data_IF_106900933401
#
_entry.id   IF_106900933401
#
_cell.length_a   1.000
_cell.length_b   1.000
_cell.length_c   1.000
_cell.angle_alpha   90.00
_cell.angle_beta   90.00
_cell.angle_gamma   90.00
#
_symmetry.space_group_name_H-M   'P 1'
#
loop_
_entity.id
_entity.type
_entity.pdbx_description
1 polymer ?
#
# COMPACT_ATOMS: atom_id res chain seq x y z
N UNK A 1 -4.04 -20.25 7.00
CA UNK A 1 -5.31 -19.59 6.49
C UNK A 1 -6.71 -19.57 7.67
N UNK A 2 -6.89 -20.99 8.35
CA UNK A 2 -7.99 -20.86 8.76
C UNK A 2 -7.42 -20.13 10.24
N UNK A 3 -6.35 -19.88 10.61
CA UNK A 3 -5.98 -19.22 12.28
C UNK A 3 -6.68 -17.87 11.92
N UNK A 4 -6.24 -17.14 10.65
CA UNK A 4 -6.40 -15.81 10.25
C UNK A 4 -7.72 -15.73 10.21
N UNK A 5 -8.48 -16.74 9.88
CA UNK A 5 -10.52 -16.54 9.52
C UNK A 5 -10.81 -16.40 11.08
N UNK A 6 -10.06 -17.34 11.86
CA UNK A 6 -10.72 -17.39 13.10
C UNK A 6 -10.39 -16.50 14.32
N UNK A 7 -9.16 -16.13 13.63
CA UNK A 7 -8.77 -14.63 14.93
C UNK A 7 -9.59 -13.34 14.28
N UNK A 8 -10.05 -13.15 12.66
CA UNK A 8 -10.42 -11.98 12.71
C UNK A 8 -12.01 -12.39 13.15
N UNK A 9 -12.54 -13.06 13.28
CA UNK A 9 -14.10 -13.73 13.64
C UNK A 9 -13.81 -13.26 15.04
N UNK A 10 -12.74 -13.92 16.09
CA UNK A 10 -12.91 -13.83 17.49
C UNK A 10 -12.67 -12.03 17.62
N UNK A 11 -11.87 -11.20 17.06
CA UNK A 11 -11.15 -10.05 17.28
C UNK A 11 -11.88 -8.88 16.99
N UNK A 12 -12.70 -9.31 16.06
CA UNK A 12 -13.10 -8.51 15.17
C UNK A 12 -12.36 -7.92 13.90
N UNK A 13 -12.94 -7.73 12.59
CA UNK A 13 -12.46 -7.65 11.38
C UNK A 13 -12.29 -6.33 11.10
N UNK A 14 -12.25 -5.11 12.15
CA UNK A 14 -11.19 -3.87 11.82
C UNK A 14 -10.23 -3.49 13.12
N UNK A 15 -10.10 -4.79 14.09
CA UNK A 15 -9.08 -4.39 14.84
C UNK A 15 -7.20 -4.18 14.30
N UNK A 16 -6.95 -3.68 14.80
CA UNK A 16 -5.65 -2.98 14.72
C UNK A 16 -4.47 -4.24 14.97
N UNK A 17 -4.58 -4.93 16.00
CA UNK A 17 -4.04 -6.64 15.99
C UNK A 17 -4.22 -7.34 14.74
N UNK A 18 -4.42 -7.05 13.60
CA UNK A 18 -5.24 -8.04 12.46
C UNK A 18 -3.88 -7.92 11.62
N UNK A 19 -3.41 -6.61 11.78
CA UNK A 19 -2.10 -5.93 10.41
C UNK A 19 -1.25 -6.66 10.23
N UNK A 20 -0.24 -7.14 11.41
CA UNK A 20 0.80 -7.93 11.46
C UNK A 20 0.18 -9.30 10.57
N UNK A 21 -0.71 -10.11 11.28
CA UNK A 21 -0.83 -11.45 10.70
C UNK A 21 -1.32 -11.32 9.12
N UNK A 22 -1.82 -10.29 9.03
CA UNK A 22 -2.40 -10.16 7.70
C UNK A 22 -1.18 -9.17 6.50
N UNK A 23 -0.39 -9.29 7.52
CA UNK A 23 0.75 -8.95 6.52
C UNK A 23 1.82 -9.81 6.37
N UNK A 24 1.83 -10.73 7.69
CA UNK A 24 2.65 -11.83 7.37
C UNK A 24 2.60 -12.87 6.81
N UNK A 25 0.88 -12.89 6.72
CA UNK A 25 0.28 -14.44 5.97
C UNK A 25 0.87 -13.57 4.23
N UNK A 26 0.29 -12.28 4.26
CA UNK A 26 0.73 -11.88 2.83
C UNK A 26 2.47 -11.93 1.98
N UNK A 27 3.72 -11.87 2.95
CA UNK A 27 4.28 -12.28 2.74
C UNK A 27 4.81 -14.04 2.11
N UNK A 28 3.92 -14.73 2.85
CA UNK A 28 4.05 -15.88 2.30
C UNK A 28 3.24 -16.16 1.05
N UNK A 29 2.14 -15.23 0.63
CA UNK A 29 1.72 -15.42 -0.53
C UNK A 29 2.52 -15.41 -1.65
N UNK A 30 3.17 -13.75 -1.59
CA UNK A 30 4.42 -13.36 -1.87
C UNK A 30 5.23 -14.53 -2.60
N UNK A 31 6.05 -14.76 -1.61
CA UNK A 31 7.07 -15.56 -1.77
C UNK A 31 6.62 -17.43 -2.91
N UNK A 32 4.93 -17.59 -2.58
CA UNK A 32 4.70 -17.91 -3.84
C UNK A 32 4.71 -17.87 -5.10
N UNK A 33 4.47 -16.50 -5.65
CA UNK A 33 3.99 -15.17 -6.50
C UNK A 33 3.05 -15.66 -7.22
N UNK A 34 1.60 -15.91 -5.70
CA UNK A 34 0.77 -15.88 -5.40
C UNK A 34 0.16 -13.84 -4.88
N UNK A 35 0.39 -13.38 -6.26
CA UNK A 35 -0.04 -11.85 -5.73
C UNK A 35 -1.03 -11.56 -5.92
N UNK A 36 -2.32 -12.05 -6.26
CA UNK A 36 -3.59 -11.54 -6.34
C UNK A 36 -3.70 -11.91 -4.62
N UNK A 37 -3.75 -12.94 -4.20
CA UNK A 37 -3.96 -13.20 -2.98
C UNK A 37 -3.27 -12.45 -1.59
N UNK A 38 -1.90 -11.83 -2.05
CA UNK A 38 -0.97 -11.38 -1.39
C UNK A 38 -1.48 -9.71 -1.12
N UNK A 39 -1.71 -8.89 -2.39
CA UNK A 39 -2.22 -7.72 -2.46
C UNK A 39 -3.50 -7.93 -1.89
N UNK A 40 -4.69 -8.32 -2.07
CA UNK A 40 -5.73 -8.20 -1.49
C UNK A 40 -5.98 -8.57 -0.07
N UNK A 41 -4.96 -9.30 0.74
CA UNK A 41 -4.79 -9.58 2.40
C UNK A 41 -3.96 -7.81 2.73
N UNK A 42 -2.54 -7.59 2.02
CA UNK A 42 -2.03 -6.18 2.11
C UNK A 42 -3.11 -4.80 2.16
N UNK A 43 -4.01 -4.57 1.35
CA UNK A 43 -4.96 -4.02 0.96
C UNK A 43 -6.28 -3.82 2.20
N UNK A 44 -6.26 -5.04 2.64
CA UNK A 44 -7.02 -5.28 3.62
C UNK A 44 -6.63 -4.42 5.14
N UNK A 45 -5.33 -5.00 5.24
CA UNK A 45 -4.13 -4.50 6.27
C UNK A 45 -4.38 -2.74 6.34
N UNK A 46 -3.98 -2.02 4.94
CA UNK A 46 -3.97 -0.57 5.12
C UNK A 46 -5.12 -0.44 5.24
N UNK A 47 -6.51 -0.74 4.99
CA UNK A 47 -7.78 0.22 5.09
C UNK A 47 -8.19 -0.37 6.88
N UNK A 48 -7.83 -1.28 7.56
CA UNK A 48 -7.85 -1.60 8.54
C UNK A 48 -6.56 -0.85 9.36
N UNK A 49 -5.43 -0.25 8.88
CA UNK A 49 -4.71 1.10 9.90
C UNK A 49 -5.67 2.14 9.63
N UNK A 50 -6.14 2.72 8.50
CA UNK A 50 -6.53 3.49 8.02
C UNK A 50 -7.92 4.10 8.94
N UNK A 51 -8.80 2.94 8.90
CA UNK A 51 -10.02 3.32 10.27
C UNK A 51 -9.77 3.36 11.42
N UNK A 52 -8.63 2.88 11.77
CA UNK A 52 -8.16 2.94 13.51
C UNK A 52 -7.34 4.55 13.42
N UNK A 53 -7.06 5.49 12.37
CA UNK A 53 -6.17 6.38 12.49
C UNK A 53 -5.22 6.14 12.37
N UNK A 54 -4.85 5.17 12.52
CA UNK A 54 -3.04 4.77 12.69
C UNK A 54 -1.99 4.72 11.94
N UNK A 55 -2.18 5.96 11.26
CA UNK A 55 -0.82 6.53 10.03
C UNK A 55 0.40 6.39 11.03
N UNK A 56 1.07 5.27 10.64
CA UNK A 56 2.52 4.93 11.46
C UNK A 56 3.57 4.34 10.48
N UNK A 57 4.49 4.65 10.72
CA UNK A 57 5.57 4.18 10.12
C UNK A 57 5.09 2.85 8.56
N UNK A 58 4.73 2.41 9.78
CA UNK A 58 3.96 0.45 8.31
C UNK A 58 3.16 1.19 7.79
N UNK A 59 2.69 2.13 7.54
CA UNK A 59 1.62 2.32 5.98
C UNK A 59 2.67 2.98 5.07
N UNK A 60 3.56 3.12 5.53
CA UNK A 60 4.61 3.55 4.43
C UNK A 60 5.38 2.70 3.79
N UNK A 61 5.72 1.96 5.14
CA UNK A 61 6.57 0.52 4.67
C UNK A 61 5.75 -0.66 3.64
N UNK A 62 4.49 -0.33 4.28
CA UNK A 62 3.49 -0.94 3.12
C UNK A 62 3.45 -0.83 2.11
N UNK A 63 2.90 0.62 1.73
CA UNK A 63 3.06 1.28 0.41
C UNK A 63 4.30 0.90 -0.79
N UNK A 64 5.42 0.68 0.43
CA UNK A 64 7.02 0.77 -0.39
C UNK A 64 6.52 -1.22 -0.91
N UNK A 65 5.95 -1.92 -0.08
CA UNK A 65 6.08 -3.45 -0.57
C UNK A 65 4.89 -3.24 -1.36
N UNK A 66 3.70 -2.75 -1.90
CA UNK A 66 3.09 -3.12 -3.00
C UNK A 66 3.98 -2.26 -4.45
N UNK A 67 4.82 -1.42 -4.18
CA UNK A 67 5.57 -0.69 -5.26
C UNK A 67 6.08 -2.18 -5.73
N UNK A 68 7.00 -3.11 -4.67
CA UNK A 68 8.00 -4.04 -4.87
C UNK A 68 7.26 -5.13 -5.70
N UNK A 69 5.87 -5.53 -5.63
CA UNK A 69 5.23 -6.54 -5.84
C UNK A 69 4.54 -5.65 -6.99
N UNK A 70 4.81 -4.29 -7.40
CA UNK A 70 3.65 -4.10 -8.84
C UNK A 70 4.60 -4.20 -9.59
N UNK A 71 5.97 -3.71 -9.65
CA UNK A 71 7.40 -4.19 -10.00
C UNK A 71 7.58 -5.70 -10.43
N UNK A 72 7.39 -6.43 -9.82
CA UNK A 72 7.80 -8.05 -10.30
C UNK A 72 6.57 -8.35 -11.04
N UNK A 73 5.25 -7.94 -10.80
CA UNK A 73 4.53 -8.23 -12.20
C UNK A 73 4.56 -7.37 -13.19
N UNK A 74 5.12 -6.44 -13.43
CA UNK A 74 5.28 -5.75 -14.43
C UNK A 74 6.60 -6.41 -15.01
N UNK A 75 7.71 -6.53 -13.82
CA UNK A 75 8.52 -7.32 -15.33
C UNK A 75 8.69 -9.15 -15.55
N UNK A 76 7.97 -9.26 -14.98
CA UNK A 76 6.79 -10.75 -15.17
C UNK A 76 6.15 -10.70 -15.79
N UNK A 77 6.46 -11.31 -17.56
CA UNK A 77 5.67 -10.54 -18.99
C UNK A 77 4.15 -11.65 -18.82
N UNK A 78 4.12 -12.79 -18.34
CA UNK A 78 3.20 -13.37 -18.18
C UNK A 78 2.13 -13.22 -17.59
N UNK A 79 2.04 -11.86 -17.06
CA UNK A 79 0.61 -11.80 -15.96
C UNK A 79 0.11 -10.86 -16.73
N UNK A 80 -1.48 -11.09 -16.55
CA UNK A 80 -1.84 -9.86 -16.78
C UNK A 80 -2.41 -8.91 -16.31
N UNK A 81 -1.64 -7.58 -16.63
CA UNK A 81 -1.11 -6.55 -15.53
C UNK A 81 -2.69 -5.76 -14.99
N UNK A 82 -3.63 -5.69 -16.03
CA UNK A 82 -5.14 -5.42 -15.69
C UNK A 82 -5.86 -5.85 -14.48
N UNK A 83 -5.80 -7.10 -14.12
CA UNK A 83 -6.32 -7.71 -12.91
C UNK A 83 -6.08 -7.02 -11.85
N UNK A 84 -5.04 -5.90 -12.09
CA UNK A 84 -4.22 -5.39 -10.78
C UNK A 84 -5.07 -3.72 -10.84
N UNK A 85 -5.33 -3.76 -11.66
CA UNK A 85 -5.48 -2.37 -12.09
C UNK A 85 -6.75 -0.96 -10.78
N UNK A 86 -7.77 -2.08 -10.59
CA UNK A 86 -8.56 -2.37 -8.99
C UNK A 86 -7.73 -1.67 -7.83
N UNK A 87 -7.01 -2.43 -7.65
CA UNK A 87 -6.10 -2.64 -6.45
C UNK A 87 -5.12 -1.11 -6.41
N UNK A 88 -4.24 -1.47 -7.87
CA UNK A 88 -3.45 -0.11 -8.05
C UNK A 88 -4.33 1.26 -7.46
N UNK A 89 -5.76 1.41 -8.09
CA UNK A 89 -5.88 2.65 -8.02
C UNK A 89 -6.39 2.67 -6.66
N UNK A 90 -7.06 1.74 -5.83
CA UNK A 90 -6.99 1.96 -4.19
C UNK A 90 -5.87 2.40 -3.61
N UNK A 91 -4.88 1.76 -3.61
CA UNK A 91 -3.67 1.87 -2.99
C UNK A 91 -3.21 3.36 -3.59
N UNK A 92 -3.29 4.11 -4.42
CA UNK A 92 -3.20 5.24 -5.14
C UNK A 92 -4.15 6.19 -4.16
N UNK A 93 -5.02 5.89 -4.45
CA UNK A 93 -6.08 6.79 -3.68
C UNK A 93 -5.47 6.63 -2.35
N UNK A 94 -5.23 6.12 -1.67
CA UNK A 94 -5.27 5.97 -0.60
C UNK A 94 -3.44 7.12 -0.15
N UNK A 95 -3.01 6.63 -1.05
CA UNK A 95 -0.99 7.73 -0.81
C UNK A 95 -1.64 8.99 -1.10
N UNK A 96 -2.48 9.47 -2.13
CA UNK A 96 -3.12 11.11 -2.22
C UNK A 96 -3.53 11.47 -0.62
N UNK A 97 -4.33 10.29 -0.21
CA UNK A 97 -4.77 10.83 1.04
C UNK A 97 -3.72 11.24 2.49
N UNK A 98 -2.63 10.46 1.90
CA UNK A 98 -1.97 10.78 3.15
C UNK A 98 -0.97 11.83 2.80
N UNK A 99 -0.88 11.81 1.74
CA UNK A 99 0.20 13.24 1.10
C UNK A 99 -0.66 14.45 1.74
N UNK A 100 -1.81 14.32 1.08
CA UNK A 100 -2.92 15.56 1.90
C UNK A 100 -2.71 15.62 3.53
N UNK A 101 -3.39 14.60 4.10
CA UNK A 101 -3.07 14.98 5.54
C UNK A 101 -1.35 15.16 6.28
N UNK A 102 -0.36 14.62 4.95
CA UNK A 102 1.22 15.70 5.48
C UNK A 102 0.71 16.88 5.07
N UNK A 103 0.73 17.55 4.10
CA UNK A 103 0.54 19.06 3.63
C UNK A 103 -0.45 19.53 4.69
N UNK A 104 -1.12 19.11 5.65
CA UNK A 104 -2.31 19.76 6.30
C UNK A 104 -1.41 19.64 7.97
N UNK A 105 -0.58 18.78 8.36
CA UNK A 105 0.67 18.58 9.41
C UNK A 105 1.56 20.24 9.18
N UNK A 106 2.14 19.66 7.82
CA UNK A 106 3.41 20.59 7.10
C UNK A 106 3.05 22.40 7.99
N UNK A 107 1.22 22.45 7.42
CA UNK A 107 0.77 24.04 7.73
C UNK A 107 0.55 24.06 8.80
N UNK A 108 0.61 23.10 9.95
CA UNK A 108 0.15 23.37 10.92
C UNK A 108 1.46 23.78 12.07
N UNK A 109 2.46 22.98 12.07
CA UNK A 109 3.53 22.85 12.46
C UNK A 109 4.24 24.03 12.70
N UNK A 110 4.80 24.43 13.95
CA UNK A 110 6.50 24.98 14.12
C UNK A 110 6.89 24.01 14.96
N UNK A 111 7.33 23.18 14.11
CA UNK A 111 8.35 21.64 14.71
C UNK A 111 9.88 22.21 14.46
N UNK A 112 10.80 21.45 15.22
CA UNK A 112 12.24 21.28 15.26
C UNK A 112 12.44 20.92 13.86
N UNK A 113 13.66 21.14 13.26
CA UNK A 113 14.40 21.40 11.68
C UNK A 113 14.56 20.14 11.45
N UNK A 114 15.15 18.91 12.46
CA UNK A 114 14.72 17.44 12.70
C UNK A 114 13.33 16.70 11.99
N UNK A 115 12.22 17.32 12.86
CA UNK A 115 10.65 16.83 12.41
C UNK A 115 10.56 16.96 10.98
N UNK A 116 10.77 18.82 10.91
CA UNK A 116 10.69 18.71 9.38
C UNK A 116 11.45 18.19 8.28
N UNK A 117 12.45 17.86 8.45
CA UNK A 117 13.47 17.22 7.47
C UNK A 117 12.35 15.37 7.57
N UNK A 118 12.21 14.89 8.40
CA UNK A 118 11.73 13.53 8.45
C UNK A 118 10.47 13.27 8.06
N UNK A 119 9.09 14.47 7.84
CA UNK A 119 8.29 14.95 7.22
C UNK A 119 8.53 15.17 5.76
N UNK A 120 9.37 16.13 5.29
CA UNK A 120 9.68 15.96 4.50
C UNK A 120 10.25 15.00 3.54
N UNK A 121 10.81 13.95 3.83
CA UNK A 121 11.15 12.68 3.33
C UNK A 121 10.31 11.82 3.48
N UNK A 122 9.40 11.92 4.32
CA UNK A 122 8.32 11.13 4.26
C UNK A 122 7.53 11.83 2.98
N UNK A 123 7.21 12.99 2.57
CA UNK A 123 6.85 13.36 1.77
C UNK A 123 6.90 12.99 0.59
N UNK A 124 8.49 12.82 0.23
CA UNK A 124 9.37 12.49 -1.19
C UNK A 124 8.74 11.34 -1.48
N UNK A 125 8.86 10.36 -0.48
CA UNK A 125 9.48 8.89 -0.98
C UNK A 125 7.51 8.28 -1.37
N UNK A 126 6.51 9.05 -0.94
CA UNK A 126 4.93 9.13 -1.36
C UNK A 126 4.89 9.99 -2.28
N UNK A 127 5.52 10.44 -3.09
CA UNK A 127 5.15 11.17 -4.09
C UNK A 127 6.49 9.82 -5.18
N UNK A 128 7.21 9.60 -5.17
CA UNK A 128 7.69 8.15 -5.38
C UNK A 128 7.14 7.23 -5.84
N UNK A 129 6.33 6.80 -4.59
CA UNK A 129 5.61 5.47 -4.25
C UNK A 129 4.13 6.20 -5.92
N UNK A 130 3.84 7.03 -5.35
CA UNK A 130 2.80 7.77 -6.80
C UNK A 130 3.26 7.72 -8.12
N UNK A 131 4.09 8.52 -8.17
CA UNK A 131 5.15 8.33 -9.64
C UNK A 131 4.90 7.06 -10.15
N UNK A 132 5.35 5.84 -9.41
CA UNK A 132 5.59 4.26 -9.97
C UNK A 132 4.01 3.66 -9.96
N UNK A 133 2.93 4.21 -9.10
CA UNK A 133 1.94 3.33 -9.55
C UNK A 133 1.06 4.39 -10.79
N UNK A 134 1.58 5.46 -11.52
CA UNK A 134 1.17 6.19 -12.25
C UNK A 134 1.48 5.12 -13.59
N UNK A 135 3.25 5.03 -13.86
CA UNK A 135 3.95 4.46 -14.49
C UNK A 135 3.38 3.25 -14.90
N UNK A 136 2.95 2.14 -13.78
CA UNK A 136 2.54 0.86 -13.77
C UNK A 136 1.29 1.44 -14.09
N UNK A 137 0.24 2.34 -14.25
CA UNK A 137 -1.18 2.42 -14.94
C UNK A 137 -1.07 2.60 -16.40
N UNK A 138 0.08 3.24 -16.66
CA UNK A 138 0.31 4.11 -18.14
C UNK A 138 0.48 3.05 -18.93
N UNK A 139 1.63 1.97 -18.48
CA UNK A 139 1.98 1.04 -19.44
C UNK A 139 0.96 0.21 -20.24
N UNK A 140 -0.46 -0.11 -19.73
CA UNK A 140 -1.20 -0.62 -20.53
C UNK A 140 -1.74 0.30 -21.91
N UNK A 141 -2.09 1.58 -21.99
CA UNK A 141 -2.51 2.04 -22.78
C UNK A 141 -1.99 1.92 -24.12
N UNK A 142 -0.77 2.05 -24.47
CA UNK A 142 0.03 1.49 -25.67
C UNK A 142 -0.06 0.67 -26.09
N UNK A 143 -0.51 -0.31 -25.43
CA UNK A 143 -0.99 -2.10 -26.13
C UNK A 143 -2.02 -2.20 -26.98
N UNK A 144 -3.18 -0.86 -26.82
CA UNK A 144 -4.56 -1.09 -27.46
C UNK A 144 -4.56 -0.11 -27.94
N UNK A 145 -3.38 0.59 -29.06
CA UNK A 145 -3.30 1.32 -30.32
C UNK A 145 -3.15 0.39 -31.69
N UNK A 146 -3.29 -0.93 -31.61
CA UNK A 146 -3.29 -1.90 -33.05
C UNK A 146 -4.86 -2.43 -32.90
#
# INVERSE_FOLDING_TARGET
>A
MEACVIYSRLIGQTNKKLIYPLLHVGFTYADKKQYQQCLKLWLHALKISKLNKCISNYDHQLLKYFVNIFFEIYENSTIKLFTYNHIVKEVMKITIEELLEIRRQLLIENGNMEEKQAVSQYKDDNLQILLYLIIFLSKKSVANIK
#
